data_IF_754425941224
#
_entry.id   IF_754425941224
#
_cell.length_a   1.000
_cell.length_b   1.000
_cell.length_c   1.000
_cell.angle_alpha   90.00
_cell.angle_beta   90.00
_cell.angle_gamma   90.00
#
_symmetry.space_group_name_H-M   'P 1'
#
loop_
_entity.id
_entity.type
_entity.pdbx_description
1 polymer ?
#
# COMPACT_ATOMS: atom_id res chain seq x y z
N UNK A 1 21.88 45.35 31.22
CA UNK A 1 22.54 45.13 29.29
C UNK A 1 22.57 43.56 29.06
N UNK A 2 22.41 43.54 27.57
CA UNK A 2 23.16 42.42 27.22
C UNK A 2 23.98 42.32 25.80
N UNK A 3 24.94 41.32 25.45
CA UNK A 3 25.17 41.47 24.34
C UNK A 3 24.97 39.56 24.04
N UNK A 4 24.43 39.75 22.41
CA UNK A 4 24.23 38.28 21.89
C UNK A 4 25.09 38.05 20.69
N UNK A 5 25.79 37.37 20.19
CA UNK A 5 26.90 36.58 19.68
C UNK A 5 27.13 35.52 19.40
N UNK A 6 27.18 35.13 18.44
CA UNK A 6 27.82 33.56 17.85
C UNK A 6 29.32 33.45 18.27
N UNK A 7 29.88 34.40 18.72
CA UNK A 7 31.78 34.35 19.16
C UNK A 7 31.70 34.43 20.70
N UNK A 8 32.36 33.90 21.07
CA UNK A 8 32.70 34.24 22.40
C UNK A 8 33.37 35.68 22.99
N UNK A 9 33.87 36.02 21.55
CA UNK A 9 34.94 37.63 21.47
C UNK A 9 33.74 38.65 22.28
N UNK A 10 32.62 38.66 21.61
CA UNK A 10 31.59 39.69 21.58
C UNK A 10 32.34 41.11 21.06
N UNK A 11 33.33 40.86 20.45
CA UNK A 11 34.25 42.18 19.48
C UNK A 11 33.23 42.70 18.51
N UNK A 12 33.14 44.29 18.93
CA UNK A 12 32.61 45.83 17.78
C UNK A 12 30.81 45.53 18.52
N UNK A 13 30.46 44.60 19.93
CA UNK A 13 29.17 44.84 19.82
C UNK A 13 28.74 45.87 20.83
N UNK A 14 27.86 46.81 21.23
CA UNK A 14 27.62 47.47 22.28
C UNK A 14 25.87 46.76 23.29
N UNK A 15 26.40 46.87 24.37
CA UNK A 15 25.24 46.72 25.23
C UNK A 15 23.91 47.21 25.21
N UNK A 16 22.75 46.31 24.87
CA UNK A 16 21.42 46.56 24.83
C UNK A 16 20.80 46.93 25.88
N UNK A 17 19.24 46.75 26.02
CA UNK A 17 18.53 47.13 27.16
C UNK A 17 18.00 45.64 27.07
N UNK A 18 18.07 44.73 27.95
CA UNK A 18 17.69 43.35 28.38
C UNK A 18 15.80 43.37 27.87
N UNK A 19 15.93 42.16 26.90
CA UNK A 19 14.78 41.74 26.58
C UNK A 19 14.38 40.45 26.64
N UNK A 20 13.10 40.33 26.98
CA UNK A 20 12.75 38.65 27.65
C UNK A 20 12.65 37.93 26.47
N UNK A 21 12.18 38.49 24.67
CA UNK A 21 12.69 37.46 23.43
C UNK A 21 13.69 38.33 22.84
N UNK A 22 14.13 37.80 21.79
CA UNK A 22 15.37 38.71 20.77
C UNK A 22 15.79 37.42 19.91
N UNK A 23 15.18 38.33 18.84
CA UNK A 23 15.57 37.28 17.27
C UNK A 23 17.20 37.70 16.94
N UNK A 24 17.42 36.38 16.66
CA UNK A 24 18.90 36.21 16.56
C UNK A 24 19.29 35.38 15.13
N UNK A 25 20.59 35.69 14.72
CA UNK A 25 20.46 35.09 12.74
C UNK A 25 22.26 34.29 13.61
N UNK A 26 22.40 32.95 13.21
CA UNK A 26 23.24 32.05 13.37
C UNK A 26 24.06 31.90 11.83
N UNK A 27 25.56 31.22 12.78
CA UNK A 27 26.54 31.82 11.36
C UNK A 27 25.80 30.34 9.75
N UNK A 28 26.24 30.84 9.04
CA UNK A 28 25.68 29.64 7.81
C UNK A 28 26.58 28.45 7.67
N UNK A 29 25.88 27.60 6.99
CA UNK A 29 26.70 25.96 7.45
C UNK A 29 26.01 25.21 8.45
N UNK A 30 26.03 24.08 8.05
CA UNK A 30 25.51 22.93 9.43
C UNK A 30 26.84 22.61 10.05
N UNK A 31 26.42 21.86 11.16
CA UNK A 31 27.11 21.48 12.72
C UNK A 31 26.50 22.27 13.85
N UNK A 32 27.73 21.98 14.70
CA UNK A 32 27.25 22.61 15.71
C UNK A 32 27.54 24.04 16.11
N UNK A 33 26.12 24.78 16.15
CA UNK A 33 26.18 26.08 16.39
C UNK A 33 26.35 26.67 18.16
N UNK A 34 27.13 27.94 18.02
CA UNK A 34 27.14 28.52 19.31
C UNK A 34 26.66 29.74 19.63
N UNK A 35 25.69 30.26 20.60
CA UNK A 35 25.36 31.27 21.01
C UNK A 35 26.03 31.79 22.23
N UNK A 36 26.35 32.88 22.33
CA UNK A 36 26.90 33.29 23.61
C UNK A 36 25.95 34.49 23.80
N UNK A 37 25.26 34.71 25.46
CA UNK A 37 24.40 36.22 25.62
C UNK A 37 25.24 36.37 26.93
N UNK A 38 25.73 37.85 27.17
CA UNK A 38 26.86 38.45 27.93
C UNK A 38 25.56 39.40 28.42
N UNK A 39 25.34 39.20 30.13
CA UNK A 39 24.57 39.96 30.76
C UNK A 39 25.51 41.17 31.37
N UNK A 40 24.98 42.60 31.39
CA UNK A 40 25.86 43.49 31.98
C UNK A 40 24.71 44.31 33.16
N UNK A 41 25.49 44.06 34.57
CA UNK A 41 24.27 44.59 35.56
C UNK A 41 24.25 46.05 35.71
N UNK A 42 24.16 46.43 36.79
CA UNK A 42 24.13 47.89 37.17
C UNK A 42 25.57 48.06 38.14
N UNK A 43 26.32 47.29 38.15
CA UNK A 43 27.38 47.16 38.78
C UNK A 43 28.56 47.72 37.93
N UNK A 44 28.37 47.23 36.95
CA UNK A 44 28.69 47.15 35.60
C UNK A 44 29.62 45.66 35.32
N UNK A 45 29.58 44.60 36.32
CA UNK A 45 29.82 43.25 35.90
C UNK A 45 29.19 42.57 35.21
N UNK A 46 29.76 41.87 34.76
CA UNK A 46 29.27 40.78 33.49
C UNK A 46 29.43 38.95 33.72
N UNK A 47 28.37 38.90 33.27
CA UNK A 47 27.51 37.35 33.25
C UNK A 47 27.59 36.57 31.69
N UNK A 48 28.33 35.54 31.26
CA UNK A 48 27.81 34.73 30.43
C UNK A 48 27.40 33.61 30.46
N UNK A 49 26.30 33.59 29.50
CA UNK A 49 25.81 32.46 29.05
C UNK A 49 26.05 31.71 28.17
N UNK A 50 25.97 30.30 27.65
CA UNK A 50 26.12 29.97 26.34
C UNK A 50 25.17 28.96 25.89
N UNK A 51 24.46 28.78 25.02
CA UNK A 51 23.63 27.56 24.31
C UNK A 51 24.13 27.03 22.84
N UNK A 52 24.33 26.00 22.66
CA UNK A 52 25.04 24.82 21.72
C UNK A 52 23.73 24.44 21.28
N UNK A 53 23.69 24.35 19.78
CA UNK A 53 22.39 23.67 19.13
C UNK A 53 22.98 23.08 17.76
N UNK A 54 22.70 21.89 17.45
CA UNK A 54 22.69 20.79 16.70
C UNK A 54 22.19 21.49 14.99
N UNK A 55 22.83 22.56 14.68
CA UNK A 55 22.08 23.13 13.23
C UNK A 55 22.33 22.21 12.08
N UNK A 56 20.93 22.05 11.39
CA UNK A 56 21.27 21.38 9.64
C UNK A 56 20.84 22.67 8.58
N UNK A 57 21.73 23.48 8.23
CA UNK A 57 21.15 24.21 7.15
C UNK A 57 20.30 23.98 5.95
N UNK A 58 19.15 24.12 5.54
CA UNK A 58 18.65 23.62 4.91
C UNK A 58 19.09 23.42 3.04
N UNK A 59 18.88 22.22 2.35
CA UNK A 59 19.53 22.39 1.08
C UNK A 59 18.62 23.43 0.26
N UNK A 60 19.80 24.14 -0.77
CA UNK A 60 19.56 25.51 -1.01
C UNK A 60 18.70 24.87 -2.42
N UNK A 61 18.41 23.68 -2.71
CA UNK A 61 17.36 23.04 -4.10
C UNK A 61 17.02 21.43 -3.64
N UNK A 62 16.18 21.19 -3.48
CA UNK A 62 15.31 20.01 -2.73
C UNK A 62 14.76 19.60 -4.09
N UNK A 63 15.26 18.37 -4.78
CA UNK A 63 15.10 17.64 -5.64
C UNK A 63 13.34 17.29 -5.66
N UNK A 64 12.65 17.30 -6.93
CA UNK A 64 11.20 16.81 -6.56
C UNK A 64 11.17 14.88 -6.69
N UNK A 65 9.90 14.69 -5.84
CA UNK A 65 10.20 13.23 -5.80
C UNK A 65 10.95 12.71 -4.66
N UNK A 66 10.97 13.97 -3.73
CA UNK A 66 11.72 13.67 -2.57
C UNK A 66 10.55 13.91 -1.40
N UNK A 67 10.51 13.15 -0.12
CA UNK A 67 9.62 13.27 0.86
C UNK A 67 10.11 14.24 1.45
N UNK A 68 9.53 15.68 2.52
CA UNK A 68 10.29 16.58 2.86
C UNK A 68 8.90 16.78 3.89
N UNK A 69 10.08 16.72 5.56
CA UNK A 69 9.26 17.31 6.65
C UNK A 69 9.75 18.15 7.12
N UNK A 70 8.76 19.17 7.88
CA UNK A 70 9.36 20.49 9.21
C UNK A 70 9.96 20.34 10.09
N UNK A 71 8.71 21.18 11.16
CA UNK A 71 8.83 21.07 12.52
C UNK A 71 7.71 20.42 12.97
N UNK A 72 6.32 20.09 12.43
CA UNK A 72 4.83 19.70 12.28
C UNK A 72 5.39 17.98 12.17
N UNK A 73 4.17 17.80 12.81
CA UNK A 73 3.82 16.00 12.41
C UNK A 73 3.59 15.53 11.21
N UNK A 74 3.34 16.27 10.02
CA UNK A 74 2.66 15.83 9.19
C UNK A 74 4.42 15.74 8.15
N UNK A 75 3.96 14.72 7.24
CA UNK A 75 4.96 14.25 6.33
C UNK A 75 4.54 14.49 4.53
N UNK A 76 5.44 15.26 3.67
CA UNK A 76 4.60 15.71 2.61
C UNK A 76 5.63 14.68 1.53
N UNK A 77 5.23 14.84 0.25
CA UNK A 77 5.98 14.46 -1.08
C UNK A 77 6.12 15.82 -2.13
N UNK A 78 7.34 16.16 -2.21
CA UNK A 78 7.47 17.24 -3.50
C UNK A 78 7.16 16.71 -4.74
N UNK A 79 6.26 17.24 -4.79
CA UNK A 79 5.75 16.35 -6.41
C UNK A 79 6.55 17.15 -7.86
N UNK A 80 6.64 16.72 -9.06
CA UNK A 80 7.05 16.92 -9.88
C UNK A 80 6.38 18.21 -10.95
N UNK A 81 5.52 18.60 -10.02
CA UNK A 81 4.16 19.64 -10.25
C UNK A 81 4.75 21.01 -9.27
N UNK A 82 6.00 20.80 -8.43
CA UNK A 82 6.17 21.70 -7.90
C UNK A 82 5.80 22.18 -6.70
N UNK A 83 4.45 21.04 -6.25
CA UNK A 83 3.69 21.28 -4.87
C UNK A 83 4.22 20.33 -3.78
N UNK A 84 3.54 20.47 -2.65
CA UNK A 84 3.48 19.75 -2.01
C UNK A 84 2.69 18.69 -1.02
N UNK A 85 2.81 17.70 -1.28
CA UNK A 85 1.11 16.52 -1.13
C UNK A 85 1.50 15.96 0.24
N UNK A 86 0.63 16.19 1.23
CA UNK A 86 0.53 15.70 2.52
C UNK A 86 -0.03 13.94 2.56
N UNK A 87 1.24 13.46 3.23
CA UNK A 87 0.49 12.42 3.30
C UNK A 87 -0.30 11.80 4.26
N UNK A 88 -1.73 11.66 4.90
CA UNK A 88 -2.82 11.54 5.29
C UNK A 88 -2.63 10.67 6.93
N UNK A 89 -1.83 9.94 6.75
CA UNK A 89 -1.27 8.73 8.11
C UNK A 89 0.37 8.36 7.69
N UNK A 90 0.55 7.88 8.77
CA UNK A 90 1.71 7.14 9.03
C UNK A 90 2.03 5.97 8.49
N UNK A 91 0.78 5.31 7.72
CA UNK A 91 0.54 3.85 6.96
C UNK A 91 0.48 4.02 5.48
N UNK A 92 0.16 5.39 4.88
CA UNK A 92 0.38 5.96 3.56
C UNK A 92 1.69 6.36 3.00
N UNK A 93 2.45 6.67 4.15
CA UNK A 93 3.62 7.13 3.85
C UNK A 93 4.32 5.39 3.76
N UNK A 94 4.30 5.01 4.97
CA UNK A 94 4.58 3.88 4.83
C UNK A 94 4.66 2.78 2.92
N UNK A 95 3.95 2.87 2.86
CA UNK A 95 3.21 2.28 1.73
C UNK A 95 4.03 2.78 0.15
N UNK A 96 5.03 3.89 0.23
CA UNK A 96 5.77 4.48 -0.28
C UNK A 96 7.33 4.54 0.22
N UNK A 97 7.46 4.35 1.39
CA UNK A 97 8.49 5.16 2.09
C UNK A 97 9.07 3.87 3.37
N UNK A 98 10.00 3.19 3.25
CA UNK A 98 10.11 1.96 4.18
C UNK A 98 9.77 2.01 5.53
N UNK A 99 10.83 3.84 5.73
CA UNK A 99 10.79 4.22 6.92
C UNK A 99 11.16 5.83 6.91
N UNK A 100 11.82 6.67 8.08
CA UNK A 100 11.93 8.02 8.03
C UNK A 100 13.80 8.40 7.60
N UNK A 101 13.92 7.21 7.03
CA UNK A 101 15.69 7.51 6.77
C UNK A 101 16.10 8.52 5.20
N UNK A 102 14.80 8.31 4.56
CA UNK A 102 15.07 9.32 3.02
C UNK A 102 14.02 10.21 3.14
N UNK A 103 13.94 11.36 4.33
CA UNK A 103 12.98 12.08 4.76
C UNK A 103 14.12 13.24 4.46
N UNK A 104 14.09 14.75 3.74
CA UNK A 104 14.90 15.64 3.74
C UNK A 104 13.62 16.81 4.74
N UNK A 105 14.81 16.66 6.03
CA UNK A 105 13.69 18.08 6.66
C UNK A 105 14.31 19.56 5.99
N UNK A 106 13.18 20.40 6.22
CA UNK A 106 13.10 21.71 5.97
C UNK A 106 12.62 22.35 6.87
N UNK A 107 12.71 23.89 6.67
CA UNK A 107 12.59 24.78 7.44
C UNK A 107 10.46 24.82 7.32
N UNK A 108 9.72 25.34 8.31
CA UNK A 108 8.51 25.46 7.69
C UNK A 108 8.56 27.16 7.65
N UNK A 109 9.59 27.64 7.46
CA UNK A 109 8.71 29.24 6.44
C UNK A 109 9.18 28.92 4.85
N UNK A 110 10.31 27.55 4.47
CA UNK A 110 10.46 27.32 3.36
C UNK A 110 9.45 26.35 2.89
N UNK A 111 8.82 25.33 3.87
CA UNK A 111 7.48 24.75 3.36
C UNK A 111 6.23 25.11 3.05
N UNK A 112 5.97 26.56 3.84
CA UNK A 112 5.19 27.25 3.19
C UNK A 112 4.99 28.17 1.58
N UNK A 113 6.31 28.15 1.07
CA UNK A 113 6.75 28.53 0.35
C UNK A 113 6.14 27.61 -1.14
N UNK A 114 5.70 26.43 -0.36
CA UNK A 114 4.99 25.47 -1.82
C UNK A 114 3.80 25.46 -1.72
N UNK A 115 2.98 25.19 -3.06
CA UNK A 115 1.34 25.55 -2.86
C UNK A 115 1.36 23.73 -2.51
N UNK A 116 0.09 23.96 -1.54
CA UNK A 116 -0.71 22.33 -1.27
C UNK A 116 -1.07 21.70 -2.16
N UNK A 117 -0.42 20.44 -2.50
CA UNK A 117 -1.43 19.49 -3.78
C UNK A 117 -2.43 18.56 -3.40
N UNK A 118 -2.59 17.63 -3.99
CA UNK A 118 -3.39 16.54 -3.55
C UNK A 118 -2.66 15.82 -2.53
N UNK A 119 -3.87 15.22 -1.64
CA UNK A 119 -3.41 14.05 -0.61
C UNK A 119 -2.70 13.23 -1.49
N UNK A 120 -1.44 12.76 -0.98
CA UNK A 120 -0.92 10.99 -0.94
C UNK A 120 -1.86 9.97 -0.96
N UNK A 121 -2.24 9.14 -1.61
CA UNK A 121 -2.88 8.09 -1.71
C UNK A 121 -1.81 6.76 -1.25
N UNK A 122 -2.55 5.36 -0.85
CA UNK A 122 -1.84 4.60 -0.66
C UNK A 122 -0.88 3.72 -2.18
N UNK A 123 0.16 3.38 -1.96
CA UNK A 123 0.59 3.55 -2.87
C UNK A 123 0.05 2.02 -3.77
N UNK A 124 -0.39 1.44 -5.27
CA UNK A 124 -0.40 0.35 -5.65
C UNK A 124 0.15 -0.92 -5.51
N UNK A 125 -0.41 -1.71 -5.01
CA UNK A 125 0.39 -3.19 -4.99
C UNK A 125 1.09 -3.14 -3.79
N UNK A 126 0.89 -2.33 -2.76
CA UNK A 126 1.76 -2.34 -1.35
C UNK A 126 1.06 -2.95 -0.12
N UNK A 127 -0.40 -2.26 -0.27
CA UNK A 127 -1.34 -2.15 1.15
C UNK A 127 -3.01 -1.95 0.63
N UNK A 128 -3.98 -2.84 0.94
CA UNK A 128 -5.00 -3.15 1.08
C UNK A 128 -5.73 -1.93 1.59
N UNK A 129 -6.49 -1.05 0.96
CA UNK A 129 -7.54 -0.11 2.12
C UNK A 129 -8.68 -0.41 2.32
N UNK A 130 -9.14 -0.21 3.41
CA UNK A 130 -10.44 -0.31 4.27
C UNK A 130 -10.57 0.84 5.07
N UNK A 131 -12.10 1.22 4.55
CA UNK A 131 -12.98 2.08 5.29
C UNK A 131 -13.45 1.46 6.46
N UNK A 132 -13.53 2.08 7.32
CA UNK A 132 -14.28 2.15 8.46
C UNK A 132 -15.76 2.10 8.77
N UNK A 133 -16.56 0.97 8.80
CA UNK A 133 -17.94 0.55 8.98
C UNK A 133 -18.06 0.34 7.67
N UNK A 134 -17.34 0.18 6.56
CA UNK A 134 -17.62 -0.26 5.19
C UNK A 134 -17.16 -1.90 5.58
N UNK A 135 -17.83 -3.20 4.92
CA UNK A 135 -16.97 -4.00 4.60
C UNK A 135 -16.17 -4.54 3.82
N UNK A 136 -15.92 -4.02 3.14
CA UNK A 136 -15.08 -4.26 1.79
C UNK A 136 -14.02 -3.71 1.87
N UNK A 137 -13.01 -4.12 1.55
CA UNK A 137 -11.44 -4.09 1.22
C UNK A 137 -11.05 -3.96 -0.02
N UNK A 138 -10.29 -2.92 -0.29
CA UNK A 138 -9.78 -2.21 -1.93
C UNK A 138 -8.32 -2.42 -1.83
N UNK A 139 -7.91 -3.07 -3.47
CA UNK A 139 -7.00 -2.68 -4.09
C UNK A 139 -6.56 -1.75 -4.33
N UNK A 140 -5.52 -0.45 -3.83
CA UNK A 140 -5.11 0.61 -4.52
C UNK A 140 -4.30 0.52 -5.94
N UNK A 141 -4.87 1.60 -7.15
CA UNK A 141 -4.65 1.31 -8.48
C UNK A 141 -4.01 3.02 -8.59
N UNK A 142 -2.98 3.03 -9.57
CA UNK A 142 -2.70 4.30 -9.88
C UNK A 142 -3.60 5.68 -10.46
N UNK A 143 -3.52 6.53 -9.81
CA UNK A 143 -4.60 7.87 -9.96
C UNK A 143 -5.35 8.09 -9.11
N UNK A 144 -4.86 7.22 -7.91
CA UNK A 144 -5.82 7.24 -6.56
C UNK A 144 -7.13 6.57 -6.61
N UNK A 145 -7.26 5.50 -7.69
CA UNK A 145 -8.39 4.70 -7.51
C UNK A 145 -8.27 3.72 -6.65
N UNK A 146 -9.51 3.08 -6.36
CA UNK A 146 -9.81 2.01 -5.79
C UNK A 146 -10.58 0.88 -5.96
N UNK A 147 -9.88 -0.08 -6.46
CA UNK A 147 -11.23 -1.38 -7.23
C UNK A 147 -11.13 -2.10 -5.76
N UNK A 148 -12.50 -2.38 -5.85
CA UNK A 148 -13.24 -3.44 -4.77
C UNK A 148 -12.53 -4.56 -4.77
N UNK A 149 -12.38 -5.54 -4.01
CA UNK A 149 -11.97 -7.14 -3.96
C UNK A 149 -12.93 -7.65 -4.06
N UNK A 150 -13.19 -9.11 -4.93
CA UNK A 150 -14.17 -9.71 -5.29
C UNK A 150 -14.23 -10.89 -4.02
N UNK A 151 -13.38 -11.25 -3.43
CA UNK A 151 -13.48 -12.14 -2.33
C UNK A 151 -11.90 -12.49 -1.76
N UNK A 152 -11.85 -12.71 -0.39
CA UNK A 152 -10.94 -13.24 0.64
C UNK A 152 -9.82 -13.73 -0.27
N UNK A 153 -10.20 -15.24 -1.26
CA UNK A 153 -9.35 -15.52 -1.95
C UNK A 153 -8.57 -15.08 -2.94
N UNK A 154 -9.32 -13.67 -3.50
CA UNK A 154 -8.98 -13.07 -4.64
C UNK A 154 -7.95 -11.90 -3.75
N UNK A 155 -8.10 -11.63 -2.34
CA UNK A 155 -6.79 -11.00 -2.01
C UNK A 155 -5.89 -11.73 -1.57
N UNK A 156 -6.35 -12.88 -1.02
CA UNK A 156 -4.79 -14.18 -0.77
C UNK A 156 -3.84 -14.37 -2.16
N UNK A 157 -4.54 -14.49 -3.36
CA UNK A 157 -3.57 -14.79 -4.73
C UNK A 157 -3.20 -13.77 -5.06
N UNK A 158 -3.51 -12.06 -4.38
CA UNK A 158 -2.61 -10.67 -4.63
C UNK A 158 -1.47 -10.61 -3.88
N UNK A 159 -2.17 -10.53 -2.11
CA UNK A 159 -1.11 -10.31 -1.25
C UNK A 159 -0.63 -10.95 -0.54
N UNK A 160 -0.75 -12.09 -0.62
CA UNK A 160 -0.34 -13.45 0.45
C UNK A 160 -1.22 -13.95 1.18
N UNK A 161 -0.57 -14.93 2.15
CA UNK A 161 -0.72 -15.57 3.22
C UNK A 161 -1.28 -14.25 4.03
N UNK A 162 -0.46 -13.10 4.40
CA UNK A 162 -0.49 -12.32 5.26
C UNK A 162 -1.02 -11.03 4.39
N UNK A 163 -2.22 -10.85 3.44
CA UNK A 163 -3.00 -9.73 3.03
C UNK A 163 -3.47 -9.26 4.27
N UNK A 164 -4.10 -10.26 5.19
CA UNK A 164 -5.20 -9.19 6.19
C UNK A 164 -4.27 -8.29 7.02
N UNK A 165 -2.84 -8.81 7.10
CA UNK A 165 -2.39 -7.65 7.89
C UNK A 165 -1.56 -6.54 6.95
N UNK A 166 -1.72 -6.43 5.78
CA UNK A 166 -1.80 -4.92 5.10
C UNK A 166 -2.48 -4.44 4.52
N UNK A 167 -3.58 -3.96 5.87
CA UNK A 167 -5.27 -3.11 5.54
C UNK A 167 -4.57 -2.12 6.30
N UNK A 168 -4.23 -1.57 5.30
CA UNK A 168 -5.32 0.37 6.25
C UNK A 168 -6.06 0.86 6.44
N UNK A 169 -6.80 0.89 7.59
CA UNK A 169 -7.97 1.51 7.81
C UNK A 169 -8.02 2.80 7.80
N UNK A 170 -9.30 3.39 7.15
CA UNK A 170 -9.31 5.03 6.86
C UNK A 170 -10.58 5.10 7.51
N UNK A 171 -11.14 6.44 8.23
CA UNK A 171 -12.18 6.83 8.19
C UNK A 171 -12.59 7.19 6.85
N UNK A 172 -13.68 7.03 6.92
CA UNK A 172 -14.90 7.36 5.87
C UNK A 172 -14.71 8.07 4.84
N UNK A 173 -14.36 9.45 5.77
CA UNK A 173 -14.44 10.89 4.90
C UNK A 173 -13.18 11.07 4.18
N UNK A 174 -12.14 10.16 4.37
CA UNK A 174 -10.60 10.19 3.37
C UNK A 174 -11.33 8.90 2.63
N UNK A 175 -12.47 8.37 2.01
CA UNK A 175 -12.79 7.82 0.79
C UNK A 175 -13.41 8.75 -0.79
N UNK A 176 -13.19 9.87 0.16
CA UNK A 176 -13.28 11.25 -0.80
C UNK A 176 -12.05 11.58 -1.43
N UNK A 177 -10.89 11.23 -0.88
CA UNK A 177 -9.34 11.73 -2.16
C UNK A 177 -9.37 10.55 -2.87
N UNK A 178 -10.41 9.63 -2.66
CA UNK A 178 -10.30 8.06 -4.07
C UNK A 178 -11.47 7.61 -4.91
N UNK A 179 -11.22 7.10 -5.98
CA UNK A 179 -12.10 7.21 -6.98
C UNK A 179 -12.24 5.36 -6.49
N UNK A 180 -13.62 5.34 -6.29
CA UNK A 180 -13.77 3.88 -6.19
C UNK A 180 -14.37 3.37 -7.55
N UNK A 181 -13.85 2.29 -8.09
CA UNK A 181 -14.53 1.27 -9.25
C UNK A 181 -15.23 0.39 -9.04
N UNK A 182 -16.23 0.29 -9.81
CA UNK A 182 -17.15 -0.44 -9.71
C UNK A 182 -17.44 -2.03 -10.82
N UNK A 183 -17.92 -3.19 -10.59
CA UNK A 183 -18.01 -4.03 -11.04
C UNK A 183 -19.56 -3.86 -11.89
N UNK A 184 -20.28 -3.27 -11.68
CA UNK A 184 -21.70 -2.64 -12.40
C UNK A 184 -21.91 -2.85 -13.31
N UNK A 185 -22.35 -3.72 -14.05
CA UNK A 185 -22.80 -3.95 -15.62
C UNK A 185 -24.19 -3.91 -16.07
N UNK A 186 -24.76 -2.81 -14.85
CA UNK A 186 -25.97 -2.33 -15.18
C UNK A 186 -26.01 -1.54 -16.72
N UNK A 187 -27.14 -1.79 -17.43
CA UNK A 187 -27.25 -1.01 -18.29
C UNK A 187 -28.94 -0.94 -18.49
N UNK A 188 -29.82 0.67 -18.39
CA UNK A 188 -30.55 0.68 -18.44
C UNK A 188 -31.79 0.67 -19.97
N UNK A 189 -30.43 0.98 -20.74
CA UNK A 189 -31.25 1.03 -22.43
C UNK A 189 -31.67 -0.44 -22.67
N UNK A 190 -30.48 -1.60 -22.18
CA UNK A 190 -30.53 -2.76 -22.66
C UNK A 190 -31.60 -3.72 -21.86
N UNK A 191 -31.93 -3.54 -20.48
CA UNK A 191 -32.51 -3.98 -19.55
C UNK A 191 -32.12 -4.83 -19.27
N UNK A 192 -30.30 -4.12 -19.09
CA UNK A 192 -29.22 -5.53 -18.10
C UNK A 192 -29.46 -5.27 -16.40
N UNK A 193 -29.45 -5.84 -15.76
CA UNK A 193 -29.37 -5.50 -14.22
C UNK A 193 -28.12 -6.64 -13.54
N UNK A 194 -27.59 -5.49 -12.70
CA UNK A 194 -26.33 -6.47 -12.00
C UNK A 194 -26.36 -5.96 -10.87
N UNK A 195 -27.42 -6.80 -10.09
CA UNK A 195 -28.02 -6.13 -8.02
C UNK A 195 -27.49 -6.28 -7.37
N UNK A 196 -26.31 -7.31 -6.88
CA UNK A 196 -25.21 -7.19 -6.05
C UNK A 196 -23.78 -6.53 -6.50
N UNK A 197 -24.00 -6.27 -7.98
CA UNK A 197 -22.55 -5.18 -7.98
C UNK A 197 -21.38 -6.28 -8.43
N UNK A 198 -21.56 -7.81 -8.27
CA UNK A 198 -20.22 -8.73 -8.54
C UNK A 198 -19.87 -8.17 -10.26
N UNK A 199 -20.45 -7.96 -10.99
CA UNK A 199 -20.40 -7.89 -12.45
C UNK A 199 -20.58 -8.99 -13.51
N UNK A 200 -21.66 -9.80 -13.42
CA UNK A 200 -22.71 -11.09 -13.87
C UNK A 200 -24.13 -10.03 -13.79
N UNK A 201 -24.60 -10.00 -14.65
CA UNK A 201 -25.68 -9.89 -15.18
C UNK A 201 -27.15 -10.94 -14.25
N UNK A 202 -27.99 -10.43 -14.24
CA UNK A 202 -29.14 -11.63 -13.34
C UNK A 202 -29.62 -12.40 -14.20
N UNK A 203 -29.20 -12.20 -15.89
CA UNK A 203 -29.69 -13.61 -16.86
C UNK A 203 -28.25 -14.32 -16.83
N UNK A 204 -26.94 -13.80 -16.86
CA UNK A 204 -26.11 -14.77 -16.53
C UNK A 204 -26.19 -15.65 -15.56
N UNK A 205 -26.59 -14.72 -14.33
CA UNK A 205 -26.31 -15.92 -12.87
C UNK A 205 -27.31 -16.81 -12.96
N UNK A 206 -28.96 -16.14 -13.66
CA UNK A 206 -30.09 -17.49 -13.67
C UNK A 206 -29.35 -18.66 -14.54
N UNK A 207 -28.87 -18.53 -15.70
CA UNK A 207 -28.31 -19.34 -16.37
C UNK A 207 -26.97 -20.53 -15.22
N UNK A 208 -26.01 -19.50 -14.79
CA UNK A 208 -25.53 -20.88 -13.31
C UNK A 208 -26.29 -21.25 -12.44
N UNK A 209 -27.60 -20.53 -11.58
CA UNK A 209 -28.36 -20.91 -11.04
C UNK A 209 -27.91 -20.04 -9.63
N UNK A 210 -27.39 -18.65 -9.88
CA UNK A 210 -26.41 -18.73 -8.78
C UNK A 210 -27.57 -17.19 -8.61
N UNK A 211 -26.99 -16.14 -7.71
CA UNK A 211 -27.75 -15.21 -6.93
C UNK A 211 -27.31 -14.14 -7.37
N UNK A 212 -28.43 -13.29 -7.83
CA UNK A 212 -28.61 -11.87 -8.23
C UNK A 212 -28.46 -10.91 -6.88
N UNK A 213 -28.68 -12.03 -6.03
CA UNK A 213 -28.62 -10.79 -4.55
C UNK A 213 -27.39 -10.69 -3.94
N UNK A 214 -26.51 -11.77 -4.45
CA UNK A 214 -25.80 -12.19 -3.17
C UNK A 214 -24.60 -12.55 -4.24
N UNK A 215 -23.00 -11.23 -4.06
CA UNK A 215 -22.01 -11.70 -4.73
C UNK A 215 -21.12 -12.89 -4.92
N UNK A 216 -21.42 -13.92 -3.79
CA UNK A 216 -21.04 -15.08 -3.59
C UNK A 216 -22.35 -15.51 -2.90
N UNK A 217 -23.00 -16.60 -3.84
CA UNK A 217 -24.11 -17.51 -3.21
C UNK A 217 -24.05 -18.63 -2.52
N UNK A 218 -22.75 -19.38 -2.67
CA UNK A 218 -22.91 -20.63 -1.88
C UNK A 218 -22.20 -20.28 -0.77
N UNK A 219 -21.57 -18.89 -0.09
CA UNK A 219 -20.71 -18.40 1.28
C UNK A 219 -19.27 -19.47 1.12
N UNK A 220 -18.85 -19.99 0.06
CA UNK A 220 -17.58 -20.70 0.17
C UNK A 220 -16.20 -19.54 0.23
N UNK A 221 -16.25 -18.40 0.31
CA UNK A 221 -15.38 -17.25 0.24
C UNK A 221 -14.85 -17.02 -1.55
N UNK A 222 -15.50 -17.64 -2.62
CA UNK A 222 -15.35 -17.29 -4.10
C UNK A 222 -16.49 -16.77 -4.45
N UNK A 223 -16.24 -15.81 -5.43
CA UNK A 223 -17.27 -14.80 -5.98
C UNK A 223 -18.44 -15.57 -7.05
N UNK A 224 -19.15 -15.29 -7.32
CA UNK A 224 -20.00 -16.15 -8.80
C UNK A 224 -19.55 -15.99 -9.76
N UNK A 225 -19.09 -14.78 -9.46
CA UNK A 225 -18.22 -13.95 -10.98
C UNK A 225 -17.05 -15.14 -11.00
N UNK A 226 -16.40 -14.93 -10.10
CA UNK A 226 -14.80 -15.68 -9.91
C UNK A 226 -15.31 -17.47 -10.13
N UNK A 227 -16.00 -18.10 -10.05
CA UNK A 227 -16.57 -19.33 -9.99
C UNK A 227 -16.48 -19.49 -11.86
N UNK A 228 -18.11 -18.67 -12.27
CA UNK A 228 -18.33 -18.96 -13.24
C UNK A 228 -16.82 -18.28 -14.91
N UNK A 229 -16.18 -17.66 -14.57
CA UNK A 229 -15.67 -16.54 -15.24
C UNK A 229 -14.01 -17.34 -15.80
N UNK A 230 -13.87 -17.69 -14.24
CA UNK A 230 -12.55 -17.74 -13.82
C UNK A 230 -11.87 -19.75 -13.68
N UNK A 231 -12.62 -20.54 -12.76
CA UNK A 231 -12.99 -21.81 -11.84
C UNK A 231 -13.39 -22.49 -12.41
N UNK A 232 -14.44 -22.12 -12.98
CA UNK A 232 -15.26 -22.91 -13.32
C UNK A 232 -15.65 -24.04 -12.73
N UNK A 233 -16.23 -23.72 -11.10
CA UNK A 233 -16.95 -24.04 -10.12
C UNK A 233 -18.28 -24.09 -10.64
N UNK A 234 -19.17 -24.99 -9.77
CA UNK A 234 -20.67 -24.60 -9.70
C UNK A 234 -20.88 -23.63 -8.68
N UNK A 235 -21.26 -22.45 -8.97
CA UNK A 235 -21.29 -21.18 -7.75
C UNK A 235 -22.86 -21.09 -6.61
N UNK A 236 -23.39 -22.89 -7.09
CA UNK A 236 -24.16 -23.05 -6.18
C UNK A 236 -23.81 -24.06 -5.04
N UNK A 237 -22.72 -24.72 -4.90
CA UNK A 237 -22.16 -26.09 -4.54
C UNK A 237 -20.74 -25.36 -4.13
N UNK A 238 -20.75 -25.10 -2.76
CA UNK A 238 -19.69 -24.95 -2.00
C UNK A 238 -18.05 -25.53 -1.82
N UNK A 239 -18.07 -27.12 -2.70
CA UNK A 239 -17.51 -28.49 -2.98
C UNK A 239 -17.70 -28.39 -4.22
N UNK A 240 -17.37 -28.34 -5.39
CA UNK A 240 -17.93 -28.54 -6.38
C UNK A 240 -17.83 -30.23 -6.95
N UNK A 241 -16.84 -30.79 -6.60
CA UNK A 241 -16.26 -32.07 -6.91
C UNK A 241 -16.34 -32.66 -5.78
N UNK A 242 -17.19 -32.72 -4.95
CA UNK A 242 -17.42 -33.82 -3.70
C UNK A 242 -16.27 -33.95 -2.81
N UNK A 243 -14.82 -33.16 -2.98
CA UNK A 243 -14.07 -33.87 -2.05
C UNK A 243 -14.28 -33.93 -0.69
N UNK A 244 -14.77 -32.94 -0.19
CA UNK A 244 -15.10 -32.23 1.30
C UNK A 244 -14.17 -31.25 1.86
N UNK A 245 -13.40 -30.48 0.30
CA UNK A 245 -12.67 -29.23 0.67
C UNK A 245 -13.41 -28.22 -0.10
N UNK A 246 -14.05 -26.86 0.63
CA UNK A 246 -14.24 -26.18 -0.43
C UNK A 246 -13.98 -25.42 -1.46
N UNK A 247 -14.14 -25.04 -2.71
CA UNK A 247 -13.47 -24.53 -3.39
C UNK A 247 -12.71 -23.12 -3.50
N UNK A 248 -13.03 -22.21 -2.72
CA UNK A 248 -13.04 -20.98 -1.96
C UNK A 248 -11.11 -21.59 -1.21
N UNK A 249 -11.63 -22.50 -0.23
CA UNK A 249 -10.25 -23.33 0.43
C UNK A 249 -9.46 -23.60 -0.84
N UNK A 250 -10.01 -24.58 -1.48
CA UNK A 250 -8.27 -25.33 -2.61
C UNK A 250 -7.98 -24.10 -3.34
N UNK A 251 -8.44 -22.94 -4.10
CA UNK A 251 -7.88 -22.14 -4.81
C UNK A 251 -7.14 -21.55 -3.76
N UNK A 252 -7.42 -21.05 -2.24
CA UNK A 252 -6.44 -20.81 -1.74
C UNK A 252 -4.85 -21.55 -1.39
N UNK A 253 -4.76 -22.84 -1.55
CA UNK A 253 -4.06 -23.81 -1.21
C UNK A 253 -3.52 -24.43 -2.50
N UNK A 254 -4.43 -23.44 -3.35
CA UNK A 254 -3.51 -23.72 -5.11
C UNK A 254 -4.03 -25.14 -5.48
N UNK A 255 -4.96 -26.06 -5.06
CA UNK A 255 -5.82 -27.07 -5.35
C UNK A 255 -6.73 -26.67 -6.59
N UNK A 256 -7.79 -27.24 -6.91
CA UNK A 256 -8.84 -27.16 -8.10
C UNK A 256 -9.74 -27.74 -8.07
N UNK A 257 -11.17 -26.51 -7.75
CA UNK A 257 -12.23 -26.94 -7.21
C UNK A 257 -12.79 -28.11 -8.38
N UNK A 258 -12.22 -28.83 -8.97
CA UNK A 258 -13.39 -29.31 -10.08
C UNK A 258 -12.54 -30.96 -9.97
N UNK A 259 -11.61 -31.66 -8.90
CA UNK A 259 -11.17 -32.62 -8.61
C UNK A 259 -10.13 -32.81 -10.00
N UNK A 260 -9.40 -33.55 -9.65
CA UNK A 260 -8.09 -33.56 -10.16
C UNK A 260 -6.23 -32.97 -9.70
N UNK A 261 -6.06 -33.75 -10.48
CA UNK A 261 -4.21 -33.58 -9.89
C UNK A 261 -4.02 -31.97 -9.67
N UNK A 262 -3.14 -31.41 -8.69
CA UNK A 262 -3.27 -29.63 -8.42
C UNK A 262 -3.12 -29.15 -10.28
N UNK A 263 -3.72 -27.97 -9.64
CA UNK A 263 -3.96 -26.74 -11.11
C UNK A 263 -2.61 -26.80 -11.70
N UNK A 264 -1.83 -27.84 -13.05
CA UNK A 264 -0.96 -27.39 -13.41
C UNK A 264 -0.53 -26.88 -14.37
N UNK A 265 -1.44 -26.40 -15.12
CA UNK A 265 -2.09 -24.86 -16.03
C UNK A 265 -3.37 -24.40 -15.66
N UNK A 266 -2.97 -23.27 -15.73
CA UNK A 266 -3.95 -22.17 -15.29
C UNK A 266 -4.73 -22.14 -16.74
N UNK A 267 -6.17 -22.17 -17.29
CA UNK A 267 -6.94 -22.09 -17.90
C UNK A 267 -6.30 -20.59 -19.46
N UNK A 268 -5.91 -20.68 -20.14
CA UNK A 268 -5.92 -19.23 -21.29
C UNK A 268 -7.36 -18.38 -21.24
N UNK A 269 -7.08 -17.41 -20.40
CA UNK A 269 -8.00 -16.48 -19.80
C UNK A 269 -8.34 -16.56 -18.25
N UNK A 270 -8.03 -17.46 -17.63
CA UNK A 270 -8.07 -17.75 -16.28
C UNK A 270 -7.08 -16.65 -15.57
N UNK A 271 -7.55 -16.40 -15.09
CA UNK A 271 -7.11 -15.06 -13.72
C UNK A 271 -5.81 -14.18 -14.16
N UNK A 272 -5.75 -13.29 -14.90
CA UNK A 272 -5.16 -11.89 -15.20
C UNK A 272 -4.90 -11.31 -14.13
N UNK A 273 -3.75 -11.58 -13.50
CA UNK A 273 -3.86 -10.33 -12.66
C UNK A 273 -4.35 -9.22 -12.49
N UNK A 274 -5.37 -8.49 -11.78
CA UNK A 274 -5.66 -7.27 -11.83
C UNK A 274 -4.87 -6.08 -12.10
N UNK A 275 -5.62 -5.78 -13.47
CA UNK A 275 -5.03 -4.45 -13.28
C UNK A 275 -4.59 -3.54 -12.27
N UNK A 276 -3.59 -2.90 -12.64
CA UNK A 276 -2.59 -2.28 -11.08
C UNK A 276 -1.78 -3.00 -10.62
N UNK A 277 -2.00 -4.38 -11.10
CA UNK A 277 -0.65 -5.20 -10.23
C UNK A 277 0.72 -4.96 -11.03
N UNK A 278 1.62 -4.97 -9.80
CA UNK A 278 3.17 -5.05 -9.52
C UNK A 278 3.47 -6.53 -10.04
N UNK A 279 3.76 -7.06 -11.55
CA UNK A 279 4.48 -8.52 -11.54
C UNK A 279 6.07 -8.30 -11.69
N UNK A 280 6.37 -9.55 -11.12
CA UNK A 280 7.68 -9.93 -11.35
C UNK A 280 8.19 -11.01 -11.76
N UNK A 281 8.63 -10.72 -13.50
CA UNK A 281 9.20 -12.58 -13.79
C UNK A 281 10.45 -12.93 -12.93
N UNK A 282 10.64 -14.12 -13.77
CA UNK A 282 11.48 -15.40 -13.43
C UNK A 282 13.10 -14.65 -13.50
N UNK A 283 13.41 -13.43 -13.88
CA UNK A 283 14.58 -12.63 -14.04
C UNK A 283 14.50 -11.82 -12.95
N UNK A 284 13.48 -11.05 -12.31
CA UNK A 284 13.14 -10.13 -11.11
C UNK A 284 13.31 -8.73 -11.98
N UNK A 285 12.55 -8.79 -13.07
CA UNK A 285 12.08 -7.94 -13.56
C UNK A 285 10.62 -7.58 -13.31
N UNK A 286 10.42 -6.01 -13.17
CA UNK A 286 8.80 -5.36 -12.65
C UNK A 286 8.14 -4.84 -14.03
N UNK A 287 6.89 -5.36 -14.03
CA UNK A 287 5.89 -5.04 -15.09
C UNK A 287 4.75 -4.64 -14.22
N UNK A 288 3.72 -3.60 -14.90
CA UNK A 288 2.75 -3.15 -14.73
C UNK A 288 1.62 -3.63 -15.31
N UNK A 289 0.65 -4.05 -14.68
CA UNK A 289 -0.69 -4.28 -15.94
C UNK A 289 -1.53 -3.28 -15.52
N UNK A 290 -1.77 -2.72 -16.87
CA UNK A 290 -2.19 -1.39 -17.22
C UNK A 290 -3.55 -1.64 -16.98
N UNK A 291 -5.04 -0.94 -17.05
CA UNK A 291 -6.13 -0.87 -17.35
C UNK A 291 -6.72 -1.54 -18.54
N UNK A 292 -5.76 -1.33 -19.83
CA UNK A 292 -6.17 -1.71 -20.88
C UNK A 292 -6.01 -2.75 -21.18
N UNK A 293 -5.17 -3.86 -20.11
CA UNK A 293 -4.87 -5.17 -20.44
C UNK A 293 -2.98 -5.13 -20.98
N UNK A 294 -2.40 -3.90 -20.90
CA UNK A 294 -0.80 -3.87 -21.43
C UNK A 294 -0.20 -4.14 -19.90
N UNK A 295 0.92 -5.19 -20.40
CA UNK A 295 1.86 -5.46 -19.00
C UNK A 295 3.12 -4.04 -19.80
N UNK A 296 3.10 -3.28 -18.99
CA UNK A 296 4.62 -1.91 -18.80
C UNK A 296 5.57 -2.45 -17.89
N UNK A 297 6.30 -2.43 -18.54
CA UNK A 297 7.69 -2.60 -17.94
C UNK A 297 8.24 -1.77 -17.20
N UNK A 298 8.02 -1.84 -15.54
CA UNK A 298 8.72 -1.27 -14.78
C UNK A 298 10.51 -0.62 -14.58
N UNK A 299 10.84 0.43 -15.09
CA UNK A 299 12.12 1.04 -14.43
C UNK A 299 12.55 0.06 -13.42
N UNK A 300 13.82 -0.30 -13.37
CA UNK A 300 14.46 -0.50 -11.79
C UNK A 300 15.93 0.71 -11.53
N UNK A 301 15.93 1.52 -12.68
CA UNK A 301 16.45 2.79 -12.08
C UNK A 301 16.04 3.83 -11.19
N UNK A 302 16.43 3.97 -9.84
CA UNK A 302 16.12 5.20 -9.18
C UNK A 302 16.26 6.53 -9.38
N UNK A 303 16.25 6.54 -10.65
CA UNK A 303 16.27 7.99 -11.17
C UNK A 303 15.11 8.36 -12.54
N UNK A 304 14.66 7.35 -12.75
CA UNK A 304 13.71 6.39 -14.28
C UNK A 304 12.13 7.74 -13.68
N UNK A 305 11.25 8.14 -14.13
CA UNK A 305 10.14 9.18 -13.80
C UNK A 305 9.20 8.39 -13.06
N UNK A 306 8.83 6.88 -13.87
CA UNK A 306 8.37 5.79 -13.26
C UNK A 306 8.06 4.76 -12.19
N UNK A 307 8.34 5.44 -11.04
CA UNK A 307 8.54 4.68 -9.60
C UNK A 307 10.15 4.47 -8.93
N UNK A 308 10.38 5.23 -8.65
CA UNK A 308 11.79 4.85 -7.99
C UNK A 308 11.21 4.11 -6.59
N UNK A 309 11.19 3.40 -6.19
CA UNK A 309 11.00 2.07 -5.42
C UNK A 309 11.75 2.38 -3.74
N UNK A 310 10.74 1.97 -2.75
CA UNK A 310 11.80 1.00 -2.04
C UNK A 310 10.75 -0.17 -1.33
N UNK A 311 11.43 -1.45 -1.61
CA UNK A 311 11.22 -2.74 -1.19
C UNK A 311 9.80 -3.31 -1.64
N UNK A 312 8.95 -3.82 -2.66
CA UNK A 312 8.47 -4.66 -3.10
C UNK A 312 8.65 -6.24 -2.63
N UNK A 313 7.53 -6.85 -2.47
CA UNK A 313 7.87 -7.86 -1.92
C UNK A 313 8.27 -8.98 -2.69
N UNK A 314 9.80 -9.45 -2.58
CA UNK A 314 10.26 -10.49 -3.23
C UNK A 314 9.23 -12.02 -3.23
N UNK A 315 8.22 -12.31 -2.92
CA UNK A 315 7.44 -12.98 -3.25
C UNK A 315 6.05 -12.91 -3.58
N UNK A 316 5.89 -12.70 -5.17
CA UNK A 316 5.22 -12.97 -5.98
C UNK A 316 4.67 -14.12 -6.70
N UNK A 317 4.58 -15.13 -6.40
CA UNK A 317 4.59 -16.34 -7.62
C UNK A 317 3.92 -15.63 -8.87
N UNK A 318 5.09 -15.48 -9.67
CA UNK A 318 4.47 -15.51 -11.24
C UNK A 318 4.63 -16.84 -11.81
N UNK A 319 3.89 -17.69 -12.19
CA UNK A 319 4.51 -18.75 -12.71
C UNK A 319 3.54 -19.48 -13.55
N UNK A 320 3.54 -19.68 -14.89
CA UNK A 320 4.40 -18.60 -15.93
C UNK A 320 3.91 -17.60 -17.08
N UNK A 321 4.89 -16.76 -17.40
CA UNK A 321 4.53 -16.10 -18.91
C UNK A 321 3.99 -16.93 -19.86
N UNK A 322 3.10 -16.56 -20.60
CA UNK A 322 2.61 -17.22 -21.77
C UNK A 322 3.90 -16.96 -22.41
N UNK A 323 3.97 -18.16 -22.53
CA UNK A 323 4.99 -19.11 -23.49
C UNK A 323 4.17 -19.36 -25.26
N UNK A 324 4.18 -18.72 -26.16
CA UNK A 324 4.33 -19.51 -27.76
C UNK A 324 5.60 -20.22 -27.95
N UNK A 325 5.51 -21.73 -28.00
CA UNK A 325 5.83 -22.72 -28.54
C UNK A 325 5.65 -23.79 -28.48
N UNK A 326 5.36 -24.61 -29.33
CA UNK A 326 4.73 -25.97 -29.94
C UNK A 326 5.63 -27.39 -29.02
N UNK A 327 4.46 -28.71 -28.63
CA UNK A 327 5.42 -29.64 -28.89
C UNK A 327 5.23 -30.04 -27.31
N UNK A 328 5.06 -31.48 -26.98
CA UNK A 328 5.01 -31.91 -24.95
C UNK A 328 6.14 -32.76 -25.15
N UNK A 329 6.27 -33.27 -23.83
CA UNK A 329 5.77 -34.51 -23.31
C UNK A 329 5.95 -34.57 -22.20
N UNK A 330 5.20 -35.53 -21.56
CA UNK A 330 5.28 -36.86 -20.40
C UNK A 330 5.48 -36.96 -19.54
N UNK A 331 4.27 -38.04 -18.36
CA UNK A 331 4.09 -37.89 -16.84
C UNK A 331 5.11 -38.61 -15.97
N UNK A 332 5.36 -38.09 -14.63
CA UNK A 332 6.16 -38.86 -14.04
C UNK A 332 5.60 -38.30 -12.44
N UNK A 333 5.43 -39.14 -11.57
CA UNK A 333 4.85 -39.22 -10.19
C UNK A 333 5.65 -38.89 -9.21
N UNK A 334 5.07 -37.59 -8.08
CA UNK A 334 5.56 -37.59 -7.13
C UNK A 334 4.72 -38.25 -5.98
N UNK A 335 5.55 -38.53 -4.89
CA UNK A 335 5.10 -39.06 -3.88
C UNK A 335 4.43 -38.30 -2.35
N UNK A 336 3.72 -39.13 -1.75
CA UNK A 336 3.18 -38.54 -0.24
C UNK A 336 4.05 -38.35 0.42
N UNK A 337 3.83 -37.10 1.39
CA UNK A 337 4.45 -36.47 2.41
C UNK A 337 2.96 -36.35 3.40
N UNK A 338 3.09 -36.87 4.31
CA UNK A 338 2.11 -37.22 5.55
C UNK A 338 2.01 -36.07 6.13
N UNK A 339 0.70 -35.02 6.32
CA UNK A 339 0.19 -34.14 6.78
C UNK A 339 -0.10 -34.62 8.40
N UNK A 340 0.85 -34.61 9.35
CA UNK A 340 0.22 -34.91 10.58
C UNK A 340 1.29 -33.79 11.40
N UNK A 341 1.00 -32.50 11.25
CA UNK A 341 1.15 -30.98 12.38
C UNK A 341 0.02 -29.81 11.45
N UNK A 342 -0.14 -29.38 12.75
CA UNK A 342 -1.45 -28.11 12.78
C UNK A 342 -2.69 -28.55 12.21
N UNK A 343 -3.39 -28.69 13.83
CA UNK A 343 -4.87 -28.72 14.13
C UNK A 343 -4.86 -27.75 15.49
N UNK A 344 -5.51 -26.57 15.31
CA UNK A 344 -5.83 -25.84 16.83
C UNK A 344 -6.45 -26.89 17.34
N UNK A 345 -6.06 -27.48 18.74
CA UNK A 345 -7.12 -28.60 20.13
C UNK A 345 -8.09 -27.28 20.44
N UNK A 346 -9.00 -27.49 21.10
CA UNK A 346 -10.19 -27.38 22.04
C UNK A 346 -10.54 -28.26 23.20
N UNK A 347 -10.57 -27.71 23.61
CA UNK A 347 -10.44 -29.07 25.12
C UNK A 347 -11.90 -28.55 25.34
N UNK A 348 -12.69 -29.74 25.61
CA UNK A 348 -13.96 -29.36 26.09
C UNK A 348 -14.23 -28.85 27.83
N UNK A 349 -15.58 -29.01 28.19
CA UNK A 349 -15.40 -28.12 29.62
C UNK A 349 -15.28 -29.70 30.54
N UNK A 350 -14.80 -30.51 30.36
CA UNK A 350 -14.68 -31.64 30.86
C UNK A 350 -12.71 -31.99 30.99
N UNK A 351 -12.22 -31.40 30.11
CA UNK A 351 -10.40 -31.18 29.86
C UNK A 351 -9.98 -32.32 29.06
N UNK A 352 -11.31 -32.98 28.19
CA UNK A 352 -10.83 -34.11 26.97
C UNK A 352 -10.64 -33.41 26.09
N UNK A 353 -9.53 -33.48 24.91
CA UNK A 353 -9.19 -32.97 23.91
C UNK A 353 -9.89 -33.81 22.72
N UNK A 354 -11.18 -33.41 22.20
CA UNK A 354 -11.70 -34.30 20.94
C UNK A 354 -11.11 -33.58 19.82
N UNK A 355 -10.91 -34.20 18.70
CA UNK A 355 -10.62 -33.71 17.43
C UNK A 355 -12.22 -33.16 16.10
N UNK A 356 -12.14 -32.16 16.29
CA UNK A 356 -13.29 -32.00 14.67
C UNK A 356 -13.07 -32.81 13.45
#
# INVERSE_FOLDING_TARGET
MFQISNESSFAGLSFVPVLRVSDWTLTAGSGEKTVYVRFKDASGDTTTTVKRIMYKEPLRYIPEGTAIKGQGSAVYYFGFDGKIHPFLNSQTFQSWYPDFTKIVYVSDVKLRTYPIGLSMCVRPGTWLVKFLSLPRVYAPEPGCSLRPLRSEVEAFILYGTDWQKRIVEFDPFAASIYKVTSFDVSDKAKNIVDKDRDGLDSAKEASFGSSDAAEDTDSDFLSDFEEIEYWFSDPNDADSDDDGVKDGREIAEKASPLGGDAIREVPANTYVHPVGSLLRDVAGKFYYLARDGTLKSVSTRSTDVNFTSNNFQERFAVWPPIRFKTTPPEAGSIGRASLEALRPKQTDAAGNVVDL
#
